data_IF_572649086662
#
_entry.id   IF_572649086662
#
_cell.length_a   1.000
_cell.length_b   1.000
_cell.length_c   1.000
_cell.angle_alpha   90.00
_cell.angle_beta   90.00
_cell.angle_gamma   90.00
#
_symmetry.space_group_name_H-M   'P 1'
#
loop_
_entity.id
_entity.type
_entity.pdbx_description
1 polymer ?
#
# COMPACT_ATOMS: atom_id res chain seq x y z
N UNK A 1 -28.96 29.01 43.14
CA UNK A 1 -29.15 28.59 41.66
C UNK A 1 -28.14 28.99 41.05
N UNK A 2 -27.92 27.91 40.29
CA UNK A 2 -27.10 27.47 39.06
C UNK A 2 -25.32 27.83 39.53
N UNK A 3 -24.92 26.25 40.12
CA UNK A 3 -24.54 25.12 39.03
C UNK A 3 -22.86 26.00 38.15
N UNK A 4 -21.92 24.73 38.71
CA UNK A 4 -20.32 24.62 38.35
C UNK A 4 -20.80 24.40 36.81
N UNK A 5 -19.67 25.28 36.18
CA UNK A 5 -19.56 24.19 34.43
C UNK A 5 -18.49 23.31 34.97
N UNK A 6 -18.80 22.00 34.88
CA UNK A 6 -17.64 21.48 34.52
C UNK A 6 -17.20 21.39 33.63
N UNK A 7 -15.84 21.64 32.93
CA UNK A 7 -15.33 21.60 31.77
C UNK A 7 -15.23 20.31 31.52
N UNK A 8 -15.73 19.71 30.49
CA UNK A 8 -14.92 18.57 29.62
C UNK A 8 -13.57 18.36 29.62
N UNK A 9 -12.84 18.03 29.79
CA UNK A 9 -11.28 18.33 28.84
C UNK A 9 -11.85 16.80 28.38
N UNK A 10 -11.80 17.58 26.83
CA UNK A 10 -11.57 16.39 26.00
C UNK A 10 -11.01 15.60 25.62
N UNK A 11 -11.08 14.49 26.02
CA UNK A 11 -9.74 13.62 26.19
C UNK A 11 -8.76 12.77 24.53
N UNK A 12 -7.89 13.82 23.96
CA UNK A 12 -7.62 13.37 22.96
C UNK A 12 -7.13 11.89 22.97
N UNK A 13 -6.56 11.47 24.16
CA UNK A 13 -6.49 10.60 23.91
C UNK A 13 -6.76 9.16 23.46
N UNK A 14 -8.11 8.83 23.40
CA UNK A 14 -8.94 7.89 22.98
C UNK A 14 -8.93 7.65 21.76
N UNK A 15 -8.47 8.38 20.75
CA UNK A 15 -8.61 8.07 18.93
C UNK A 15 -7.01 7.85 18.66
N UNK A 16 -5.89 8.33 19.62
CA UNK A 16 -4.25 8.11 19.56
C UNK A 16 -4.73 6.42 19.34
N UNK A 17 -5.31 6.15 20.62
CA UNK A 17 -5.08 4.33 21.08
C UNK A 17 -5.69 3.63 20.09
N UNK A 18 -7.05 4.02 19.67
CA UNK A 18 -8.03 3.71 18.70
C UNK A 18 -7.21 3.23 17.05
N UNK A 19 -6.46 3.99 17.11
CA UNK A 19 -5.89 4.34 15.85
C UNK A 19 -4.36 3.13 16.22
N UNK A 20 -3.67 3.11 17.04
CA UNK A 20 -2.37 1.89 17.64
C UNK A 20 -3.21 1.00 17.45
N UNK A 21 -3.83 0.37 18.42
CA UNK A 21 -4.93 -1.04 18.11
C UNK A 21 -5.23 -1.56 16.78
N UNK A 22 -5.28 -0.70 15.55
CA UNK A 22 -6.11 -1.25 14.46
C UNK A 22 -4.63 -1.42 13.46
N UNK A 23 -3.49 -0.35 13.37
CA UNK A 23 -1.75 -0.78 13.18
C UNK A 23 -1.55 -2.16 13.90
N UNK A 24 -1.85 -2.34 14.86
CA UNK A 24 -0.93 -3.45 15.27
C UNK A 24 -2.23 -4.92 15.22
N UNK A 25 -3.21 -5.10 14.68
CA UNK A 25 -3.97 -6.15 14.79
C UNK A 25 -3.79 -6.53 13.20
N UNK A 26 -2.70 -7.85 13.54
CA UNK A 26 -2.13 -8.04 12.17
C UNK A 26 -3.15 -9.22 11.39
N UNK A 27 -4.12 -9.11 12.05
CA UNK A 27 -5.20 -9.53 11.01
C UNK A 27 -6.17 -9.24 10.13
N UNK A 28 -5.99 -7.80 10.08
CA UNK A 28 -6.26 -6.61 8.98
C UNK A 28 -5.21 -6.36 7.98
N UNK A 29 -5.91 -5.97 6.73
CA UNK A 29 -4.88 -5.63 6.11
C UNK A 29 -4.06 -4.73 6.85
N UNK A 30 -4.57 -3.59 7.30
CA UNK A 30 -3.74 -2.32 7.81
C UNK A 30 -2.38 -2.45 8.71
N UNK A 31 -2.72 -4.07 9.62
CA UNK A 31 -2.07 -4.17 10.41
C UNK A 31 -0.72 -5.31 9.72
N UNK A 32 -1.19 -5.93 8.54
CA UNK A 32 -0.17 -6.93 7.92
C UNK A 32 0.70 -6.02 7.01
N UNK A 33 0.30 -4.97 6.47
CA UNK A 33 1.05 -3.68 5.59
C UNK A 33 2.11 -3.17 6.94
N UNK A 34 1.51 -2.74 8.14
CA UNK A 34 2.02 -2.47 9.02
C UNK A 34 3.27 -2.93 9.72
N UNK A 35 3.04 -4.39 9.90
CA UNK A 35 3.71 -5.30 10.42
C UNK A 35 4.70 -5.83 9.13
N UNK A 36 4.47 -5.66 7.86
CA UNK A 36 5.43 -6.14 6.61
C UNK A 36 6.80 -5.03 6.81
N UNK A 37 6.21 -3.89 6.70
CA UNK A 37 7.19 -2.19 6.45
C UNK A 37 7.89 -2.14 7.96
N UNK A 38 7.37 -2.62 8.95
CA UNK A 38 8.69 -2.57 10.11
C UNK A 38 9.60 -3.87 10.45
N UNK A 39 9.13 -4.50 10.04
CA UNK A 39 9.18 -6.14 10.19
C UNK A 39 9.99 -6.53 9.56
N UNK A 40 9.72 -6.73 8.08
CA UNK A 40 9.78 -8.06 7.25
C UNK A 40 10.73 -6.93 5.90
N UNK A 41 9.81 -5.90 5.57
CA UNK A 41 10.97 -5.27 4.21
C UNK A 41 11.98 -4.81 4.19
N UNK A 42 12.78 -5.99 3.82
CA UNK A 42 14.23 -6.06 3.26
C UNK A 42 14.78 -4.75 2.78
N UNK A 43 13.75 -4.05 1.74
CA UNK A 43 14.70 -2.75 1.66
C UNK A 43 14.95 -1.93 2.76
N UNK A 44 14.53 -2.12 3.75
CA UNK A 44 14.57 -0.92 5.32
C UNK A 44 14.97 0.51 4.90
N UNK A 45 13.82 0.90 4.33
CA UNK A 45 13.90 2.35 3.81
C UNK A 45 13.93 3.47 5.37
N UNK A 46 14.74 4.53 5.22
CA UNK A 46 15.00 5.12 6.22
C UNK A 46 13.39 5.83 6.77
N UNK A 47 13.10 5.82 8.09
CA UNK A 47 11.44 6.53 8.29
C UNK A 47 11.59 7.78 8.00
N UNK A 48 12.98 8.72 7.90
CA UNK A 48 12.62 10.26 7.25
C UNK A 48 12.31 10.39 5.70
N UNK A 49 12.23 9.39 5.20
CA UNK A 49 11.98 9.05 3.61
C UNK A 49 10.98 8.90 3.29
N UNK A 50 10.22 9.95 2.07
CA UNK A 50 9.26 10.95 1.77
C UNK A 50 8.76 8.90 1.26
N UNK A 51 9.32 7.91 0.23
CA UNK A 51 8.68 7.30 -0.15
C UNK A 51 8.46 5.61 1.04
N UNK A 52 8.88 6.10 2.21
CA UNK A 52 7.89 5.35 3.58
C UNK A 52 6.86 5.01 2.93
N UNK A 53 5.72 6.04 3.01
CA UNK A 53 4.28 6.04 2.91
C UNK A 53 3.79 5.73 1.67
N UNK A 54 4.34 5.78 0.73
CA UNK A 54 4.06 5.04 -0.83
C UNK A 54 4.58 3.55 -0.41
N UNK A 55 5.79 3.12 -0.20
CA UNK A 55 5.98 1.38 0.18
C UNK A 55 4.41 0.74 0.93
N UNK A 56 4.72 1.73 2.21
CA UNK A 56 3.50 1.59 3.37
C UNK A 56 2.03 1.30 2.62
N UNK A 57 1.52 2.26 1.60
CA UNK A 57 0.49 2.02 1.04
C UNK A 57 0.26 0.88 -0.03
N UNK A 58 1.37 1.04 -0.79
CA UNK A 58 1.21 -0.04 -2.11
C UNK A 58 1.48 -1.71 -1.18
N UNK A 59 1.85 -1.81 0.39
CA UNK A 59 1.53 -2.79 0.68
C UNK A 59 0.22 -3.24 1.26
N UNK A 60 -0.28 -2.23 1.53
CA UNK A 60 -1.90 -2.49 1.78
C UNK A 60 -2.57 -2.18 0.83
N UNK A 61 -2.41 -2.20 -0.59
CA UNK A 61 -2.94 -2.53 -1.41
C UNK A 61 -3.41 -3.80 -1.76
N UNK A 62 -2.14 -4.51 -1.28
CA UNK A 62 -1.37 -5.56 -1.82
C UNK A 62 -1.99 -6.52 -0.92
N UNK A 63 -2.55 -6.43 0.30
CA UNK A 63 -2.81 -7.03 1.32
C UNK A 63 -4.61 -6.83 1.48
N UNK A 64 -5.21 -5.41 1.30
CA UNK A 64 -6.26 -5.42 1.18
C UNK A 64 -7.21 -6.30 -0.04
N UNK A 65 -6.49 -6.52 -1.34
CA UNK A 65 -6.80 -7.05 -2.47
C UNK A 65 -6.52 -8.37 -3.03
N UNK A 66 -6.01 -9.17 -1.78
CA UNK A 66 -6.15 -10.52 -2.29
C UNK A 66 -4.49 -10.70 -2.80
N UNK A 67 -3.57 -9.97 -2.31
CA UNK A 67 -1.85 -9.84 -3.45
C UNK A 67 -1.48 -11.44 -3.38
N UNK A 68 -1.98 -12.14 -2.51
CA UNK A 68 -1.34 -13.63 -2.46
C UNK A 68 -2.11 -14.69 -3.30
N UNK A 69 -2.60 -13.74 -4.09
CA UNK A 69 -3.72 -14.56 -5.38
C UNK A 69 -3.35 -13.72 -6.17
N UNK A 70 -2.88 -12.52 -6.63
CA UNK A 70 -2.65 -12.11 -7.88
C UNK A 70 -1.97 -12.65 -9.04
N UNK A 71 -2.90 -13.08 -10.18
CA UNK A 71 -2.31 -13.81 -11.68
C UNK A 71 -1.05 -13.39 -11.96
N UNK A 72 0.01 -13.51 -12.55
CA UNK A 72 1.33 -13.83 -12.70
C UNK A 72 2.40 -13.13 -11.78
N UNK A 73 2.29 -13.62 -10.75
CA UNK A 73 2.79 -14.00 -9.42
C UNK A 73 4.11 -15.32 -9.67
N UNK A 74 5.09 -15.16 -10.51
CA UNK A 74 6.28 -15.85 -10.50
C UNK A 74 6.86 -16.17 -9.27
N UNK A 75 7.21 -17.10 -8.95
CA UNK A 75 7.40 -17.41 -7.00
C UNK A 75 9.09 -17.68 -7.61
N UNK A 76 10.19 -16.72 -8.01
CA UNK A 76 11.31 -16.85 -7.97
C UNK A 76 11.69 -16.11 -6.59
N UNK A 77 11.34 -14.43 -6.61
CA UNK A 77 11.31 -13.39 -5.49
C UNK A 77 9.98 -12.96 -5.33
N UNK A 78 8.75 -13.02 -6.19
CA UNK A 78 7.54 -12.28 -5.32
C UNK A 78 7.83 -11.19 -5.72
N UNK A 79 7.89 -10.06 -7.08
CA UNK A 79 8.08 -9.03 -7.22
C UNK A 79 7.60 -7.63 -6.37
N UNK A 80 5.86 -8.13 -5.86
CA UNK A 80 5.58 -7.14 -4.96
C UNK A 80 6.47 -7.34 -3.19
N UNK A 81 5.99 -7.03 -2.52
CA UNK A 81 7.04 -6.58 -1.26
C UNK A 81 8.33 -7.34 -1.35
N UNK A 82 9.40 -7.22 -2.03
CA UNK A 82 10.14 -7.65 -2.57
C UNK A 82 11.50 -6.54 -2.17
N UNK A 83 12.24 -6.99 -1.55
CA UNK A 83 13.41 -6.02 -1.10
C UNK A 83 14.23 -4.81 -2.56
N UNK A 84 13.33 -4.96 -3.62
CA UNK A 84 13.22 -3.68 -4.63
C UNK A 84 12.56 -2.37 -4.20
N UNK A 85 12.85 -1.49 -4.99
CA UNK A 85 12.40 -0.18 -5.30
C UNK A 85 10.55 -0.99 -5.15
N UNK A 86 9.55 0.03 -4.92
CA UNK A 86 8.57 -0.47 -5.21
C UNK A 86 8.41 0.16 -6.46
N UNK A 87 9.05 1.30 -7.28
CA UNK A 87 9.40 1.08 -8.88
C UNK A 87 9.71 0.09 -9.75
N UNK A 88 10.50 -0.63 -9.22
CA UNK A 88 10.26 -2.19 -9.67
C UNK A 88 9.16 -3.25 -9.45
N UNK A 89 8.11 -2.73 -8.57
CA UNK A 89 7.13 -3.50 -8.52
C UNK A 89 6.31 -3.82 -9.60
N UNK A 90 6.46 -4.05 -10.52
CA UNK A 90 5.65 -4.29 -11.54
C UNK A 90 6.00 -5.96 -12.86
N UNK A 91 5.01 -6.11 -13.52
CA UNK A 91 5.97 -7.42 -14.03
C UNK A 91 5.49 -6.87 -15.79
N UNK A 92 5.89 -7.27 -16.54
CA UNK A 92 5.62 -6.88 -18.27
C UNK A 92 5.04 -8.42 -18.79
N UNK A 93 4.16 -8.04 -19.33
CA UNK A 93 3.28 -9.39 -20.20
C UNK A 93 3.19 -9.00 -21.30
N UNK A 94 3.71 -10.11 -22.54
CA UNK A 94 3.68 -9.60 -23.80
C UNK A 94 1.88 -9.63 -24.38
N UNK A 95 1.39 -8.37 -25.19
CA UNK A 95 -0.13 -8.43 -25.40
C UNK A 95 0.54 -9.54 -26.48
N UNK A 96 0.19 -10.29 -26.87
CA UNK A 96 0.00 -10.84 -28.24
C UNK A 96 -1.10 -10.02 -29.66
N UNK A 97 -2.03 -9.64 -28.61
CA UNK A 97 -3.51 -9.06 -29.94
C UNK A 97 -2.84 -8.11 -30.32
N UNK A 98 -2.16 -6.95 -30.10
CA UNK A 98 -1.51 -5.76 -30.30
C UNK A 98 0.01 -5.50 -30.22
N UNK A 99 1.05 -6.52 -30.32
CA UNK A 99 2.19 -6.68 -30.52
C UNK A 99 3.21 -6.09 -29.33
N UNK A 100 2.48 -6.16 -28.40
CA UNK A 100 2.58 -4.48 -27.25
C UNK A 100 3.06 -5.54 -26.08
N UNK A 101 4.02 -4.67 -25.03
CA UNK A 101 4.02 -5.21 -23.78
C UNK A 101 3.33 -4.11 -22.80
N UNK A 102 2.77 -4.85 -21.91
CA UNK A 102 1.79 -4.49 -21.11
C UNK A 102 2.64 -4.78 -19.43
N UNK A 103 2.53 -3.35 -19.03
CA UNK A 103 2.78 -3.35 -17.06
C UNK A 103 1.98 -3.79 -16.42
N UNK A 104 1.91 -4.94 -15.43
CA UNK A 104 0.77 -4.98 -14.41
C UNK A 104 1.87 -4.39 -13.14
N UNK A 105 1.34 -3.23 -12.45
CA UNK A 105 1.70 -3.17 -10.72
C UNK A 105 1.92 -1.62 -10.96
N UNK A 106 3.55 -1.53 -10.32
CA UNK A 106 3.84 -0.16 -9.75
C UNK A 106 4.77 0.41 -11.48
N UNK A 107 4.58 0.43 -12.67
CA UNK A 107 5.33 0.33 -13.98
C UNK A 107 6.08 1.68 -13.79
N UNK A 108 4.95 2.76 -13.60
CA UNK A 108 5.26 4.24 -13.95
C UNK A 108 6.38 4.76 -12.92
N UNK A 109 7.38 4.89 -12.68
CA UNK A 109 7.99 5.99 -11.53
C UNK A 109 8.84 7.21 -12.36
N UNK A 110 8.70 8.29 -11.33
CA UNK A 110 9.61 9.30 -11.61
C UNK A 110 10.82 9.42 -10.48
N UNK A 111 11.65 9.64 -10.83
CA UNK A 111 12.42 10.09 -9.37
C UNK A 111 12.14 9.09 -7.91
N UNK A 112 11.63 7.80 -8.47
CA UNK A 112 11.43 6.68 -7.09
C UNK A 112 9.77 7.14 -6.87
N UNK A 113 9.09 7.67 -7.13
CA UNK A 113 8.15 8.35 -6.99
C UNK A 113 7.17 7.45 -7.88
N UNK A 114 6.02 6.55 -7.84
CA UNK A 114 5.15 5.58 -8.79
C UNK A 114 4.33 6.68 -8.77
N UNK A 115 3.82 6.78 -10.36
CA UNK A 115 3.18 8.12 -11.24
C UNK A 115 1.84 7.06 -12.05
N UNK A 116 2.02 5.97 -12.28
CA UNK A 116 1.09 4.56 -12.70
C UNK A 116 1.22 3.39 -12.18
N UNK A 117 -0.31 3.25 -11.25
CA UNK A 117 -0.65 1.84 -10.71
C UNK A 117 -1.35 0.96 -12.35
N UNK A 118 -1.33 0.08 -12.45
CA UNK A 118 -2.18 -1.19 -13.36
C UNK A 118 -2.52 -2.49 -12.80
N UNK A 119 -3.47 -2.62 -12.43
CA UNK A 119 -3.78 -3.89 -12.04
C UNK A 119 -5.04 -4.57 -13.05
N UNK A 120 -4.67 -3.80 -14.02
CA UNK A 120 -5.92 -4.74 -15.10
C UNK A 120 -5.05 -6.49 -15.56
N UNK A 121 -6.36 -7.24 -15.30
CA UNK A 121 -6.26 -8.50 -15.46
C UNK A 121 -5.30 -9.07 -14.21
N UNK A 122 -5.45 -8.39 -13.06
CA UNK A 122 -5.42 -8.63 -11.83
C UNK A 122 -6.34 -8.96 -11.21
N UNK A 123 -6.57 -10.61 -10.50
CA UNK A 123 -7.99 -11.09 -9.64
C UNK A 123 -7.93 -10.41 -8.50
N UNK A 124 -8.26 -8.33 -8.89
CA UNK A 124 -8.07 -7.94 -7.27
C UNK A 124 -9.51 -8.32 -6.88
N UNK A 125 -9.45 -8.84 -5.68
CA UNK A 125 -10.53 -8.68 -4.53
C UNK A 125 -10.53 -7.91 -3.80
N UNK A 126 -12.01 -7.47 -2.93
CA UNK A 126 -11.99 -6.54 -1.86
C UNK A 126 -11.91 -5.25 -2.47
N UNK A 127 -11.53 -3.81 -2.00
CA UNK A 127 -11.57 -2.53 -2.14
C UNK A 127 -10.35 -2.05 -2.12
N UNK A 128 -10.37 -0.91 -3.28
CA UNK A 128 -8.79 -0.33 -2.87
C UNK A 128 -8.83 0.43 -1.62
N UNK A 129 -8.01 0.95 -0.70
CA UNK A 129 -7.87 1.20 0.36
C UNK A 129 -7.94 2.47 -0.28
N UNK A 130 -8.60 3.52 0.95
CA UNK A 130 -8.85 5.05 0.40
C UNK A 130 -7.28 5.50 0.43
N UNK A 131 -6.27 4.99 1.34
CA UNK A 131 -4.81 5.67 1.90
C UNK A 131 -4.42 5.59 0.18
N UNK A 132 -4.68 5.19 -0.68
CA UNK A 132 -4.30 5.17 -2.02
C UNK A 132 -4.03 7.16 -2.05
N UNK A 133 -4.89 7.51 -1.34
CA UNK A 133 -4.52 9.21 -1.69
C UNK A 133 -3.09 9.51 -1.09
N UNK A 134 -2.34 8.99 -0.70
CA UNK A 134 -1.00 9.61 0.15
C UNK A 134 -0.18 9.24 -0.92
N UNK A 135 -0.63 8.54 -2.36
CA UNK A 135 0.43 7.85 -3.47
C UNK A 135 0.33 9.56 -4.41
N UNK A 136 0.66 10.52 -3.59
CA UNK A 136 0.34 12.04 -4.11
C UNK A 136 1.54 11.91 -6.03
N UNK A 137 2.36 11.21 -6.20
CA UNK A 137 2.76 11.14 -7.60
C UNK A 137 1.77 10.19 -8.38
N UNK A 138 0.71 9.59 -8.03
CA UNK A 138 -0.05 8.39 -8.89
C UNK A 138 -0.87 9.29 -10.13
N UNK A 139 -0.80 9.02 -11.08
CA UNK A 139 -1.40 10.56 -12.33
C UNK A 139 -2.35 9.07 -13.00
N UNK A 140 -2.05 7.98 -12.70
CA UNK A 140 -3.14 6.44 -13.69
C UNK A 140 -2.88 5.76 -12.68
N UNK A 141 -4.45 5.10 -12.64
CA UNK A 141 -5.09 3.84 -12.17
C UNK A 141 -5.78 3.03 -12.82
N UNK A 142 -5.26 2.05 -13.45
CA UNK A 142 -5.76 0.97 -13.61
C UNK A 142 -6.57 -0.28 -13.22
N UNK A 143 -7.89 -0.50 -13.53
CA UNK A 143 -8.46 -1.53 -12.25
C UNK A 143 -9.29 -2.73 -13.39
#
# INVERSE_FOLDING_TARGET
NRLLKEGVVEDDTDDSESAKLKLLDTTTPLGQAFHWIVFDDLFQIDPEDEHLIQRFVLALIYFSNGGENWNYISEADGVWLSNRSECDWAFEIPDTSIGEMHGIGAFGCINGTVTLLDFFEVNLVGTIPPEIGHLRGLKYLGL
#
